data_IF_105466857332
#
_entry.id   IF_105466857332
#
_cell.length_a   1.000
_cell.length_b   1.000
_cell.length_c   1.000
_cell.angle_alpha   90.00
_cell.angle_beta   90.00
_cell.angle_gamma   90.00
#
_symmetry.space_group_name_H-M   'P 1'
#
loop_
_entity.id
_entity.type
_entity.pdbx_description
1 polymer ?
#
# COMPACT_ATOMS: atom_id res chain seq x y z
N UNK A 1 -5.26 -11.31 -12.79
CA UNK A 1 -5.37 -10.07 -12.69
C UNK A 1 -4.09 -9.44 -11.80
N UNK A 2 -4.07 -8.14 -11.73
CA UNK A 2 -3.33 -7.66 -11.24
C UNK A 2 -3.87 -6.47 -9.87
N UNK A 3 -3.16 -6.56 -8.83
CA UNK A 3 -3.32 -5.94 -7.65
C UNK A 3 -2.14 -5.50 -7.57
N UNK A 4 -2.57 -4.11 -7.35
CA UNK A 4 -1.56 -3.05 -6.76
C UNK A 4 -1.35 -2.68 -5.37
N UNK A 5 -0.54 -2.93 -4.39
CA UNK A 5 -0.63 -2.35 -3.34
C UNK A 5 0.46 -1.17 -3.10
N UNK A 6 -0.29 0.23 -2.54
CA UNK A 6 1.27 1.31 -2.20
C UNK A 6 0.97 1.19 -0.51
N UNK A 7 2.61 0.65 -0.43
CA UNK A 7 2.91 0.21 1.18
C UNK A 7 3.99 1.75 1.59
N UNK A 8 3.62 2.28 2.72
CA UNK A 8 4.66 3.15 3.47
C UNK A 8 4.60 1.79 4.88
N UNK A 9 5.66 2.20 5.62
CA UNK A 9 5.27 1.29 7.31
C UNK A 9 4.75 2.45 7.93
N UNK A 10 3.47 1.32 8.27
CA UNK A 10 2.24 2.41 9.06
C UNK A 10 1.38 1.30 9.16
N UNK A 11 0.78 1.83 10.60
CA UNK A 11 -0.62 0.80 11.09
C UNK A 11 -1.56 1.21 9.97
N UNK A 12 -1.88 2.06 9.11
CA UNK A 12 -2.87 2.32 8.34
C UNK A 12 -2.37 0.79 7.22
N UNK A 13 -1.14 1.19 6.59
CA UNK A 13 -0.45 0.23 5.90
C UNK A 13 -0.70 -1.09 5.88
N UNK A 14 -0.80 -1.80 7.37
CA UNK A 14 -0.68 -2.78 7.66
C UNK A 14 -1.63 -3.75 7.51
N UNK A 15 -2.95 -2.82 7.88
CA UNK A 15 -4.76 -2.67 7.23
C UNK A 15 -4.24 -3.10 6.10
N UNK A 16 -4.08 -2.30 4.89
CA UNK A 16 -4.21 -2.58 3.79
C UNK A 16 -3.82 -3.51 3.37
N UNK A 17 -2.44 -3.73 3.53
CA UNK A 17 -1.54 -5.26 2.97
C UNK A 17 -2.73 -6.28 3.19
N UNK A 18 -2.96 -6.59 4.66
CA UNK A 18 -4.19 -7.61 5.03
C UNK A 18 -5.19 -7.85 3.97
N UNK A 19 -5.66 -6.62 3.62
CA UNK A 19 -7.02 -6.43 2.84
C UNK A 19 -6.38 -7.19 1.77
N UNK A 20 -5.05 -6.04 0.74
CA UNK A 20 -4.80 -6.90 -0.32
C UNK A 20 -4.56 -8.38 -0.46
N UNK A 21 -4.16 -8.93 0.57
CA UNK A 21 -3.52 -10.57 0.80
C UNK A 21 -4.96 -11.14 0.78
N UNK A 22 -5.56 -11.06 1.33
CA UNK A 22 -7.17 -11.40 1.64
C UNK A 22 -7.72 -11.42 -0.32
N UNK A 23 -7.50 -10.39 -0.70
CA UNK A 23 -8.02 -10.32 -2.34
C UNK A 23 -7.72 -10.84 -3.01
N UNK A 24 -6.27 -10.87 -2.86
CA UNK A 24 -5.01 -11.69 -3.93
C UNK A 24 -5.37 -13.03 -4.04
N UNK A 25 -5.85 -13.58 -2.55
CA UNK A 25 -6.00 -15.22 -2.60
C UNK A 25 -7.40 -15.35 -3.32
N UNK A 26 -7.97 -14.88 -3.09
CA UNK A 26 -9.89 -14.94 -2.93
C UNK A 26 -10.04 -15.00 -4.57
N UNK A 27 -8.79 -13.89 -5.60
CA UNK A 27 -9.41 -13.76 -6.85
C UNK A 27 -8.34 -14.72 -7.70
N UNK A 28 -7.46 -15.35 -6.65
CA UNK A 28 -6.18 -16.07 -7.75
C UNK A 28 -5.59 -14.90 -8.28
N UNK A 29 -4.87 -13.48 -7.82
CA UNK A 29 -4.60 -12.65 -8.53
C UNK A 29 -2.76 -12.60 -8.39
N UNK A 30 -2.52 -11.45 -8.91
CA UNK A 30 -0.68 -11.38 -8.43
C UNK A 30 -0.60 -10.37 -8.06
N UNK A 31 -0.08 -10.06 -6.61
CA UNK A 31 0.26 -8.59 -5.75
C UNK A 31 1.33 -8.18 -6.15
N UNK A 32 1.71 -7.03 -6.72
CA UNK A 32 2.30 -5.76 -6.87
C UNK A 32 2.56 -4.96 -5.64
N UNK A 33 3.88 -4.98 -4.88
CA UNK A 33 3.56 -4.15 -3.66
C UNK A 33 4.94 -3.39 -3.92
N UNK A 34 4.21 -2.10 -4.16
CA UNK A 34 5.12 -0.97 -4.17
C UNK A 34 5.50 -0.25 -2.77
N UNK A 35 6.66 -0.28 -2.51
CA UNK A 35 7.12 0.02 -1.08
C UNK A 35 7.73 1.12 -1.12
N UNK A 36 7.46 2.73 -0.52
CA UNK A 36 8.31 3.53 -0.45
C UNK A 36 9.50 3.40 0.79
N UNK A 37 10.29 3.96 0.42
CA UNK A 37 11.79 4.12 1.22
C UNK A 37 11.08 5.63 2.53
N UNK A 38 10.29 6.42 2.32
CA UNK A 38 9.81 7.21 2.87
C UNK A 38 9.02 6.73 4.44
N UNK A 39 9.96 7.38 4.82
CA UNK A 39 9.40 7.09 6.87
C UNK A 39 10.40 6.10 7.36
N UNK A 40 11.59 5.54 6.46
CA UNK A 40 12.86 4.36 7.29
C UNK A 40 13.66 5.69 7.63
N UNK A 41 14.12 5.18 8.99
CA UNK A 41 15.49 5.93 9.26
C UNK A 41 17.01 5.61 8.57
N UNK A 42 17.47 6.45 8.43
CA UNK A 42 18.51 5.62 7.63
C UNK A 42 19.50 5.60 8.49
N UNK A 43 19.56 6.06 10.05
CA UNK A 43 20.68 5.38 10.85
C UNK A 43 19.82 4.09 10.85
N UNK A 44 19.02 3.34 11.00
CA UNK A 44 19.17 1.96 11.19
C UNK A 44 19.13 1.52 9.72
N UNK A 45 20.01 0.31 9.80
CA UNK A 45 19.92 -0.61 8.59
C UNK A 45 18.28 -0.83 8.20
N UNK A 46 17.09 0.34 8.67
CA UNK A 46 15.58 0.05 8.87
C UNK A 46 15.30 -0.15 7.79
N UNK A 47 15.55 0.60 6.50
CA UNK A 47 14.89 0.44 5.08
C UNK A 47 15.05 -1.21 5.04
N UNK A 48 15.73 -1.63 5.22
CA UNK A 48 16.21 -3.29 4.47
C UNK A 48 15.14 -4.02 5.55
N UNK A 49 15.81 -3.69 7.17
CA UNK A 49 14.82 -4.69 7.56
C UNK A 49 13.02 -4.50 7.86
N UNK A 50 12.76 -2.98 7.76
CA UNK A 50 11.58 -2.83 7.03
C UNK A 50 10.92 -3.67 5.88
N UNK A 51 11.77 -3.56 4.88
CA UNK A 51 11.63 -4.98 3.46
C UNK A 51 11.88 -5.99 3.83
N UNK A 52 12.75 -6.19 4.69
CA UNK A 52 12.59 -7.57 5.01
C UNK A 52 11.37 -8.74 5.65
N UNK A 53 10.47 -7.82 6.81
CA UNK A 53 9.67 -7.91 7.36
C UNK A 53 8.64 -8.47 6.70
N UNK A 54 8.10 -7.21 5.77
CA UNK A 54 7.41 -7.09 4.50
C UNK A 54 7.42 -8.50 3.62
N UNK A 55 8.51 -8.69 3.02
CA UNK A 55 8.82 -10.08 2.63
C UNK A 55 8.90 -11.17 3.18
N UNK A 56 9.04 -11.22 4.39
CA UNK A 56 8.56 -12.30 5.37
C UNK A 56 7.30 -12.47 5.22
N UNK A 57 6.23 -11.68 5.28
CA UNK A 57 4.87 -11.39 5.66
C UNK A 57 4.48 -12.30 4.29
N UNK A 58 4.70 -11.59 3.53
CA UNK A 58 4.34 -11.83 1.82
C UNK A 58 4.46 -13.21 1.57
N UNK A 59 5.73 -13.75 1.42
CA UNK A 59 6.20 -14.88 2.00
C UNK A 59 4.94 -16.01 2.39
N UNK A 60 4.72 -16.02 3.54
CA UNK A 60 4.19 -16.64 4.42
C UNK A 60 2.52 -16.41 4.55
N UNK A 61 2.51 -15.69 3.36
CA UNK A 61 1.08 -15.55 3.41
C UNK A 61 0.41 -17.03 2.08
N UNK A 62 1.81 -17.00 1.48
CA UNK A 62 1.53 -17.90 -0.04
C UNK A 62 1.29 -16.94 -0.82
N UNK A 63 0.96 -15.84 -0.55
CA UNK A 63 0.15 -15.16 -2.22
C UNK A 63 1.25 -15.26 -3.30
N UNK A 64 0.86 -14.81 -4.63
CA UNK A 64 2.07 -14.58 -5.71
C UNK A 64 1.87 -13.28 -5.83
N UNK A 65 3.50 -12.59 -5.73
CA UNK A 65 3.72 -11.07 -5.20
C UNK A 65 4.69 -10.91 -5.92
N UNK A 66 5.19 -9.73 -6.04
CA UNK A 66 6.64 -8.93 -6.38
C UNK A 66 6.67 -7.69 -5.71
N UNK A 67 7.13 -7.53 -5.16
CA UNK A 67 7.92 -6.66 -4.00
C UNK A 67 8.87 -5.60 -4.59
N UNK A 68 8.39 -4.36 -5.39
CA UNK A 68 9.22 -3.39 -5.38
C UNK A 68 9.51 -2.18 -4.51
N UNK A 69 10.93 -1.67 -4.56
CA UNK A 69 10.93 -0.53 -3.75
C UNK A 69 11.52 0.39 -4.35
N UNK A 70 10.78 1.62 -4.16
CA UNK A 70 10.83 2.92 -4.72
C UNK A 70 11.46 4.09 -4.13
N UNK A 71 12.37 5.06 -4.01
CA UNK A 71 12.94 5.70 -3.76
C UNK A 71 11.64 6.87 -3.38
N UNK A 72 12.06 7.69 -2.31
CA UNK A 72 11.13 8.29 -1.34
C UNK A 72 11.47 10.16 -2.35
N UNK A 73 12.04 10.22 -2.71
CA UNK A 73 12.32 11.68 -3.16
C UNK A 73 11.04 12.16 -4.27
N UNK A 74 10.26 11.40 -5.03
CA UNK A 74 9.60 11.99 -5.96
C UNK A 74 8.24 11.46 -5.04
N UNK A 75 7.06 12.22 -5.84
CA UNK A 75 5.86 12.08 -5.44
C UNK A 75 5.17 10.74 -5.91
N UNK A 76 5.00 10.08 -4.73
CA UNK A 76 4.42 8.67 -4.63
C UNK A 76 3.16 7.99 -5.82
N UNK A 77 2.75 9.50 -5.95
CA UNK A 77 1.35 9.13 -6.80
C UNK A 77 1.94 8.88 -8.21
N UNK A 78 2.94 9.59 -8.38
CA UNK A 78 3.75 9.26 -9.95
C UNK A 78 3.95 7.70 -9.99
N UNK A 79 5.00 7.40 -8.74
CA UNK A 79 4.87 5.76 -8.99
C UNK A 79 4.33 4.79 -9.52
N UNK A 80 2.92 5.47 -8.08
CA UNK A 80 2.02 3.89 -8.49
C UNK A 80 1.34 4.66 -9.71
N UNK A 81 1.03 5.68 -10.29
CA UNK A 81 0.56 5.80 -11.79
C UNK A 81 1.08 5.49 -13.06
N UNK A 82 2.44 5.34 -12.44
CA UNK A 82 3.56 4.84 -14.08
C UNK A 82 3.23 3.12 -13.44
N UNK A 83 3.30 2.57 -12.77
CA UNK A 83 3.42 1.33 -12.75
C UNK A 83 1.71 0.76 -13.09
N UNK A 84 0.50 1.37 -12.58
CA UNK A 84 -0.58 1.17 -13.25
C UNK A 84 -0.53 0.93 -14.58
N UNK A 85 -0.08 1.92 -15.10
CA UNK A 85 -0.03 1.84 -17.05
C UNK A 85 1.02 0.74 -17.26
N UNK A 86 2.35 0.60 -16.55
CA UNK A 86 3.19 -0.31 -17.24
C UNK A 86 2.91 -1.49 -16.89
N UNK A 87 2.44 -2.30 -15.91
CA UNK A 87 1.82 -3.52 -15.47
C UNK A 87 0.83 -3.86 -15.93
N UNK A 88 -0.67 -2.73 -16.20
CA UNK A 88 -1.45 -3.26 -16.56
C UNK A 88 -2.45 -3.71 -15.21
N UNK A 89 -2.34 -2.84 -14.24
CA UNK A 89 -2.71 -2.99 -13.13
C UNK A 89 -4.31 -3.11 -13.25
N UNK A 90 -5.07 -3.99 -12.41
CA UNK A 90 -6.75 -3.82 -12.28
C UNK A 90 -7.62 -3.32 -10.80
N UNK A 91 -6.34 -3.77 -9.86
CA UNK A 91 -7.01 -2.71 -8.80
C UNK A 91 -6.20 -2.33 -8.24
N UNK A 92 -6.02 -1.30 -7.62
CA UNK A 92 -5.40 -0.42 -6.43
C UNK A 92 -5.73 -0.71 -5.13
N UNK A 93 -5.16 -1.08 -3.91
CA UNK A 93 -5.28 -0.71 -2.81
C UNK A 93 -4.15 0.53 -2.08
N UNK A 94 -4.97 0.66 -1.41
CA UNK A 94 -4.17 2.37 -0.61
C UNK A 94 -4.68 2.13 1.11
N UNK A 95 -3.94 2.77 1.61
CA UNK A 95 -4.35 2.64 2.76
C UNK A 95 -4.40 4.63 3.22
N UNK A 96 -5.50 4.73 4.29
CA UNK A 96 -6.39 6.07 4.77
C UNK A 96 -5.35 6.33 6.00
N UNK A 97 -4.46 7.41 5.80
CA UNK A 97 -3.27 7.37 7.07
C UNK A 97 -4.02 8.44 7.78
N UNK A 98 -4.78 9.13 7.92
CA UNK A 98 -5.02 9.90 9.23
C UNK A 98 -6.58 10.10 9.01
N UNK A 99 -7.13 10.33 10.86
CA UNK A 99 -8.17 10.52 11.12
C UNK A 99 -7.81 12.15 11.48
N UNK A 100 -8.79 12.85 11.34
CA UNK A 100 -8.85 14.52 12.40
C UNK A 100 -9.23 14.30 13.12
N UNK A 101 -8.70 15.14 14.86
CA UNK A 101 -9.29 15.36 15.84
C UNK A 101 -10.71 14.85 15.71
N UNK A 102 -11.46 15.52 14.83
CA UNK A 102 -13.32 14.80 14.77
C UNK A 102 -13.49 14.02 14.41
N UNK A 103 -12.49 12.94 13.91
CA UNK A 103 -13.16 11.60 13.50
C UNK A 103 -13.26 11.69 11.96
N UNK A 104 -12.98 13.04 11.53
CA UNK A 104 -12.98 12.79 10.01
C UNK A 104 -12.21 12.00 9.50
N UNK A 105 -11.95 11.68 8.40
CA UNK A 105 -11.00 10.70 7.40
C UNK A 105 -10.73 11.69 6.31
N UNK A 106 -9.17 11.72 6.25
CA UNK A 106 -8.37 12.66 5.43
C UNK A 106 -7.66 11.72 4.48
N UNK A 107 -8.25 12.03 3.20
CA UNK A 107 -7.07 11.89 2.14
C UNK A 107 -6.11 12.33 2.11
N UNK A 108 -4.53 11.25 1.85
CA UNK A 108 -3.40 12.29 1.35
C UNK A 108 -3.56 13.20 0.12
N UNK A 109 -2.86 13.84 -0.34
CA UNK A 109 -2.80 14.45 -1.74
C UNK A 109 -2.02 13.07 -2.29
N UNK A 110 -1.06 11.72 -1.95
CA UNK A 110 -0.81 10.44 -3.09
C UNK A 110 -2.72 9.84 -3.51
N UNK A 111 -3.02 9.82 -2.22
CA UNK A 111 -4.18 8.89 -2.11
C UNK A 111 -5.17 9.52 -3.27
N UNK A 112 -5.76 11.19 -3.08
CA UNK A 112 -6.28 11.65 -3.97
C UNK A 112 -5.83 12.01 -5.44
N UNK A 113 -4.64 11.59 -5.56
CA UNK A 113 -4.41 11.87 -7.30
C UNK A 113 -4.33 10.63 -7.59
N UNK A 114 -4.02 8.99 -6.93
CA UNK A 114 -4.57 8.44 -7.35
C UNK A 114 -5.94 7.69 -7.94
N UNK A 115 -6.72 8.22 -6.72
CA UNK A 115 -7.97 7.87 -7.20
C UNK A 115 -8.34 8.78 -8.36
N UNK A 116 -8.04 9.90 -7.94
CA UNK A 116 -8.30 10.61 -9.49
C UNK A 116 -7.83 10.35 -10.69
N UNK A 117 -6.92 9.88 -11.08
CA UNK A 117 -5.96 9.41 -11.93
C UNK A 117 -5.97 7.93 -12.79
N UNK A 118 -6.47 7.30 -11.57
CA UNK A 118 -5.97 5.97 -11.90
C UNK A 118 -7.30 5.56 -13.00
N UNK A 119 -6.56 4.60 -14.03
CA UNK A 119 -8.07 4.06 -15.02
C UNK A 119 -8.73 3.25 -14.46
N UNK A 120 -8.11 2.49 -13.47
CA UNK A 120 -9.05 1.38 -12.42
C UNK A 120 -9.15 1.57 -11.30
N UNK A 121 -10.23 0.60 -10.87
CA UNK A 121 -10.64 1.28 -9.75
C UNK A 121 -9.50 1.27 -8.39
N UNK A 122 -9.81 2.34 -7.41
CA UNK A 122 -8.66 1.82 -5.99
C UNK A 122 -9.84 1.87 -5.08
N UNK A 123 -9.23 0.86 -4.09
CA UNK A 123 -9.74 0.82 -2.51
C UNK A 123 -8.81 1.72 -1.90
N UNK A 124 -9.37 2.17 -1.14
CA UNK A 124 -9.59 2.74 0.50
C UNK A 124 -9.24 2.05 1.66
N UNK A 125 -8.53 1.64 2.30
CA UNK A 125 -8.84 0.90 2.99
C UNK A 125 -8.04 1.79 4.75
N UNK A 126 -9.53 1.72 5.79
CA UNK A 126 -9.84 2.84 6.35
C UNK A 126 -8.73 1.96 7.70
N UNK A 127 -7.65 2.51 8.29
CA UNK A 127 -7.01 2.03 9.48
C UNK A 127 -7.85 1.13 10.90
N UNK A 128 -7.31 0.68 11.20
CA UNK A 128 -8.16 -0.11 12.21
C UNK A 128 -8.33 0.29 13.42
N UNK A 129 -9.68 0.93 13.66
CA UNK A 129 -9.95 1.52 15.07
C UNK A 129 -9.24 1.02 16.30
N UNK A 130 -8.12 1.99 17.03
CA UNK A 130 -8.17 0.86 18.11
C UNK A 130 -9.30 1.35 19.25
N UNK A 131 -9.22 -0.17 19.84
CA UNK A 131 -10.60 -0.37 20.93
C UNK A 131 -12.24 -0.26 19.92
N UNK A 132 -11.82 -0.32 19.08
CA UNK A 132 -13.06 -0.37 18.11
C UNK A 132 -13.72 -0.71 18.13
N UNK A 133 -14.15 -1.06 18.30
CA UNK A 133 -14.51 -1.35 18.51
C UNK A 133 -15.36 0.01 17.84
N UNK A 134 -15.10 0.20 17.96
CA UNK A 134 -15.68 0.27 17.09
C UNK A 134 -16.04 1.17 16.19
#
# INVERSE_FOLDING_TARGET
>A
MKILLGYVPSPTSEAALEYALREVRTKDAQLIVLASERGADPRKTGGEGATAELRERLEASGASYELRTVPSRDDAADDILKTIEQDAVDLVILGIRHRTPIGKMLLGSTAQRVIMEAPCPVVCVKPEKAGRGS
#
